data_IF_971992933575
#
_entry.id   IF_971992933575
#
_cell.length_a   1.000
_cell.length_b   1.000
_cell.length_c   1.000
_cell.angle_alpha   90.00
_cell.angle_beta   90.00
_cell.angle_gamma   90.00
#
_symmetry.space_group_name_H-M   'P 1'
#
loop_
_entity.id
_entity.type
_entity.pdbx_description
1 polymer ?
#
# COMPACT_ATOMS: atom_id res chain seq x y z
N UNK A 1 -28.08 -27.56 36.52
CA UNK A 1 -28.67 -25.98 36.63
C UNK A 1 -27.03 -24.87 36.69
N UNK A 2 -26.11 -25.60 37.05
CA UNK A 2 -24.87 -24.89 37.35
C UNK A 2 -24.24 -24.91 35.92
N UNK A 3 -24.11 -26.15 35.29
CA UNK A 3 -23.64 -25.94 33.93
C UNK A 3 -24.46 -25.08 33.31
N UNK A 4 -24.95 -24.30 32.69
CA UNK A 4 -25.28 -23.30 31.92
C UNK A 4 -24.96 -22.13 31.87
N UNK A 5 -24.36 -21.83 33.19
CA UNK A 5 -23.69 -20.40 33.59
C UNK A 5 -22.30 -20.61 32.86
N UNK A 6 -21.86 -21.89 32.62
CA UNK A 6 -20.58 -21.82 31.95
C UNK A 6 -20.50 -21.80 30.56
N UNK A 7 -21.56 -22.02 29.69
CA UNK A 7 -21.62 -22.14 28.97
C UNK A 7 -21.58 -20.53 27.93
N UNK A 8 -22.65 -19.57 28.58
CA UNK A 8 -22.59 -18.27 28.48
C UNK A 8 -21.09 -17.77 28.61
N UNK A 9 -20.33 -17.88 29.31
CA UNK A 9 -18.70 -17.15 29.59
C UNK A 9 -18.27 -17.66 28.64
N UNK A 10 -18.18 -19.00 28.19
CA UNK A 10 -17.53 -19.15 26.57
C UNK A 10 -17.76 -18.62 25.81
N UNK A 11 -19.11 -18.24 25.17
CA UNK A 11 -19.97 -18.13 24.00
C UNK A 11 -19.19 -16.21 24.21
N UNK A 12 -19.01 -15.43 25.43
CA UNK A 12 -18.48 -14.28 25.63
C UNK A 12 -16.99 -14.09 24.59
N UNK A 13 -16.33 -15.29 25.17
CA UNK A 13 -14.87 -15.14 24.74
C UNK A 13 -14.44 -15.10 23.06
N UNK A 14 -15.31 -15.69 22.50
CA UNK A 14 -15.31 -15.76 21.12
C UNK A 14 -15.56 -14.92 19.87
N UNK A 15 -16.24 -13.62 20.46
CA UNK A 15 -16.93 -12.67 20.15
C UNK A 15 -15.39 -11.31 19.99
N UNK A 16 -13.95 -11.69 20.41
CA UNK A 16 -13.03 -10.18 20.68
C UNK A 16 -12.18 -10.55 19.76
N UNK A 17 -12.38 -11.58 18.78
CA UNK A 17 -11.14 -11.67 17.66
C UNK A 17 -11.29 -11.15 16.27
N UNK A 18 -11.58 -10.08 15.87
CA UNK A 18 -12.57 -9.69 15.00
C UNK A 18 -12.31 -8.49 14.16
N UNK A 19 -11.46 -7.16 15.05
CA UNK A 19 -11.25 -6.29 14.95
C UNK A 19 -10.18 -5.95 14.53
N UNK A 20 -8.45 -6.78 14.18
CA UNK A 20 -7.34 -6.30 13.88
C UNK A 20 -7.27 -6.05 12.05
N UNK A 21 -7.43 -5.40 11.53
CA UNK A 21 -6.65 -4.82 10.05
C UNK A 21 -6.01 -4.55 10.44
N UNK A 22 -4.81 -4.85 10.17
CA UNK A 22 -3.36 -4.05 9.93
C UNK A 22 -4.07 -3.62 8.56
N UNK A 23 -3.13 -2.54 7.59
CA UNK A 23 -3.01 -2.01 6.92
C UNK A 23 -1.41 -3.04 6.35
N UNK A 24 -1.93 -3.66 4.50
CA UNK A 24 -0.80 -4.84 4.36
C UNK A 24 0.20 -4.10 3.14
N UNK A 25 1.08 -2.72 3.90
CA UNK A 25 1.56 -2.40 2.94
C UNK A 25 3.13 -2.48 3.43
N UNK A 26 3.87 -2.89 2.43
CA UNK A 26 5.56 -3.32 3.20
C UNK A 26 6.16 -2.12 2.42
N UNK A 27 7.19 -1.77 2.88
CA UNK A 27 8.14 -0.71 3.33
C UNK A 27 9.19 -1.44 2.63
N UNK A 28 9.72 -1.13 0.69
CA UNK A 28 10.33 -1.62 0.45
C UNK A 28 12.16 -0.77 0.42
N UNK A 29 12.93 -1.24 0.54
CA UNK A 29 14.36 -0.59 0.18
C UNK A 29 14.49 -0.51 -1.15
N UNK A 30 15.70 0.25 -1.33
CA UNK A 30 16.05 1.31 -2.96
C UNK A 30 16.79 0.05 -4.02
N UNK A 31 17.07 -0.89 -3.26
CA UNK A 31 17.76 -1.76 -3.87
C UNK A 31 16.56 -3.07 -4.10
N UNK A 32 15.59 -3.22 -3.41
CA UNK A 32 14.13 -4.25 -3.59
C UNK A 32 13.40 -3.39 -4.91
N UNK A 33 13.16 -2.49 -4.45
CA UNK A 33 12.52 -1.20 -5.80
C UNK A 33 13.47 -1.60 -7.37
N UNK A 34 14.83 -1.84 -7.08
CA UNK A 34 15.28 -1.58 -8.19
C UNK A 34 15.57 -2.96 -9.16
N UNK A 35 15.82 -4.12 -8.09
CA UNK A 35 15.10 -5.63 -8.82
C UNK A 35 13.83 -5.63 -9.26
N UNK A 36 12.78 -4.84 -9.35
CA UNK A 36 11.63 -5.23 -9.57
C UNK A 36 11.36 -4.28 -10.86
N UNK A 37 12.34 -3.09 -10.78
CA UNK A 37 12.00 -2.26 -12.25
C UNK A 37 12.88 -3.71 -12.71
N UNK A 38 14.11 -3.98 -12.62
CA UNK A 38 14.54 -5.17 -13.70
C UNK A 38 13.87 -5.90 -14.26
N UNK A 39 13.30 -6.52 -13.18
CA UNK A 39 12.49 -8.08 -13.95
C UNK A 39 11.28 -7.61 -15.00
N UNK A 40 11.01 -9.00 -15.84
CA UNK A 40 10.04 -8.41 -16.70
C UNK A 40 8.87 -8.64 -16.25
N UNK A 41 8.40 -8.51 -15.12
CA UNK A 41 7.38 -8.40 -14.80
C UNK A 41 6.72 -6.88 -15.19
N UNK A 42 5.61 -6.59 -14.67
CA UNK A 42 4.88 -5.34 -14.61
C UNK A 42 4.75 -4.78 -13.23
N UNK A 43 5.46 -3.38 -12.82
CA UNK A 43 5.12 -2.92 -11.43
C UNK A 43 4.98 -1.61 -12.09
N UNK A 44 4.06 -0.81 -11.86
CA UNK A 44 4.04 0.79 -11.77
C UNK A 44 4.71 1.81 -10.31
N UNK A 45 5.91 2.69 -10.77
CA UNK A 45 6.33 2.94 -10.22
C UNK A 45 5.46 4.30 -9.89
N UNK A 46 5.16 5.06 -8.87
CA UNK A 46 4.30 6.35 -8.82
C UNK A 46 5.62 7.31 -7.63
N UNK A 47 5.37 8.44 -8.29
CA UNK A 47 5.78 9.29 -7.53
C UNK A 47 5.57 10.22 -7.31
N UNK A 48 5.24 10.39 -5.26
CA UNK A 48 3.84 11.65 -5.39
C UNK A 48 4.61 12.28 -4.60
N UNK A 49 5.90 12.97 -5.04
CA UNK A 49 6.46 14.69 -5.00
C UNK A 49 6.56 15.45 -5.99
N UNK A 50 5.79 16.57 -5.73
CA UNK A 50 5.71 17.46 -6.35
C UNK A 50 6.47 17.43 -8.10
N UNK A 51 5.35 18.07 -9.08
CA UNK A 51 6.00 18.39 -10.47
C UNK A 51 7.13 18.21 -10.64
N UNK A 52 7.72 19.33 -9.79
CA UNK A 52 9.22 20.31 -10.43
C UNK A 52 10.14 18.93 -9.63
N UNK A 53 9.93 18.44 -9.10
CA UNK A 53 11.22 17.61 -8.35
C UNK A 53 10.72 16.35 -9.24
N UNK A 54 10.18 15.82 -9.89
CA UNK A 54 9.86 14.66 -10.62
C UNK A 54 10.69 15.04 -11.73
N UNK A 55 10.40 16.61 -12.50
CA UNK A 55 10.91 16.97 -13.84
C UNK A 55 12.52 17.09 -13.81
N UNK A 56 13.18 17.25 -12.27
CA UNK A 56 14.56 17.29 -12.66
C UNK A 56 15.14 15.87 -12.49
N UNK A 57 14.63 15.04 -11.38
CA UNK A 57 14.67 13.58 -11.75
C UNK A 57 14.47 12.24 -10.82
N UNK A 58 13.62 11.79 -11.72
CA UNK A 58 12.88 10.32 -11.05
C UNK A 58 13.35 9.22 -11.16
N UNK A 59 12.68 7.52 -10.62
CA UNK A 59 12.81 6.73 -10.80
C UNK A 59 12.80 6.11 -12.83
N UNK A 60 13.53 5.63 -13.31
CA UNK A 60 12.94 5.12 -14.52
C UNK A 60 11.86 4.34 -14.68
N UNK A 61 10.77 4.63 -15.61
CA UNK A 61 9.88 4.27 -15.74
C UNK A 61 8.40 4.70 -14.73
N UNK A 62 8.74 5.83 -14.02
CA UNK A 62 7.77 6.05 -12.95
C UNK A 62 6.90 7.13 -13.54
N UNK A 63 5.52 7.18 -12.91
CA UNK A 63 5.02 8.53 -13.01
C UNK A 63 4.74 9.29 -12.59
N UNK A 64 4.35 10.22 -12.26
CA UNK A 64 4.48 11.36 -11.07
C UNK A 64 2.80 11.88 -11.04
N UNK A 65 2.42 11.23 -9.68
CA UNK A 65 0.63 11.33 -9.35
C UNK A 65 1.40 12.15 -7.40
N UNK A 66 1.41 13.76 -7.75
CA UNK A 66 1.52 14.59 -6.85
C UNK A 66 0.77 14.39 -5.89
N UNK A 67 1.10 14.17 -4.31
CA UNK A 67 -0.05 13.89 -3.56
C UNK A 67 -1.10 15.39 -3.21
N UNK A 68 -1.24 16.61 -3.94
CA UNK A 68 -2.67 17.24 -4.57
C UNK A 68 -3.30 17.03 -4.79
N UNK A 69 -3.02 15.68 -6.53
CA UNK A 69 -3.76 15.01 -7.16
C UNK A 69 -4.42 13.66 -6.40
N UNK A 70 -4.38 13.42 -5.34
CA UNK A 70 -4.49 11.93 -4.55
C UNK A 70 -6.20 11.85 -4.71
N UNK A 71 -6.85 12.73 -4.80
CA UNK A 71 -8.40 12.84 -4.79
C UNK A 71 -8.77 12.10 -5.78
N UNK A 72 -7.81 12.45 -7.19
CA UNK A 72 -8.85 12.28 -8.36
C UNK A 72 -7.74 10.89 -8.83
N UNK A 73 -7.15 10.29 -8.08
CA UNK A 73 -6.23 9.00 -8.17
C UNK A 73 -6.38 7.94 -8.41
N UNK A 74 -7.68 7.35 -8.54
CA UNK A 74 -8.78 6.33 -9.14
C UNK A 74 -8.74 6.63 -10.43
N UNK A 75 -8.86 7.77 -10.92
CA UNK A 75 -8.66 8.59 -12.45
C UNK A 75 -7.30 8.11 -13.39
N UNK A 76 -6.14 8.33 -12.36
CA UNK A 76 -5.05 8.22 -12.72
C UNK A 76 -4.10 7.25 -12.76
N UNK A 77 -5.10 6.62 -11.70
CA UNK A 77 -4.14 4.61 -11.84
C UNK A 77 -4.55 3.90 -13.29
N UNK A 78 -3.73 2.93 -13.71
CA UNK A 78 -4.72 2.19 -14.51
C UNK A 78 -5.51 1.42 -13.88
N UNK A 79 -6.19 0.64 -14.59
CA UNK A 79 -7.55 -0.01 -14.31
C UNK A 79 -7.18 -1.37 -13.95
N UNK A 80 -6.36 -2.16 -14.08
CA UNK A 80 -5.92 -3.57 -13.82
C UNK A 80 -5.38 -3.20 -12.14
N UNK A 81 -6.56 -4.21 -11.71
CA UNK A 81 -6.45 -4.08 -9.82
C UNK A 81 -5.12 -5.36 -9.47
N UNK A 82 -4.58 -5.87 -10.68
CA UNK A 82 -3.45 -6.97 -10.37
C UNK A 82 -2.01 -6.49 -10.12
N UNK A 83 -1.52 -5.39 -10.88
CA UNK A 83 -0.48 -4.81 -11.26
C UNK A 83 -0.02 -4.45 -9.75
N UNK A 84 1.12 -4.65 -9.35
CA UNK A 84 1.56 -4.28 -8.31
C UNK A 84 2.07 -2.59 -8.60
N UNK A 85 2.14 -1.62 -7.40
CA UNK A 85 2.20 0.05 -7.37
C UNK A 85 3.07 -0.21 -6.36
N UNK A 86 4.25 0.42 -6.93
CA UNK A 86 5.40 1.25 -5.60
C UNK A 86 5.00 2.76 -5.90
N UNK A 87 4.83 2.92 -4.31
CA UNK A 87 4.48 4.94 -4.15
C UNK A 87 5.93 4.78 -3.80
N UNK A 88 6.65 6.08 -4.12
CA UNK A 88 7.57 6.84 -3.05
C UNK A 88 7.43 8.24 -3.04
N UNK A 89 8.05 8.79 -2.25
CA UNK A 89 8.25 10.41 -2.24
C UNK A 89 9.79 10.69 -1.62
N UNK A 90 10.43 11.62 -0.74
CA UNK A 90 11.53 11.77 -0.25
C UNK A 90 12.14 11.20 0.50
N UNK A 91 11.64 10.24 0.93
CA UNK A 91 11.96 9.48 2.14
C UNK A 91 11.17 9.61 3.66
N UNK A 92 12.12 9.07 4.42
CA UNK A 92 11.66 9.48 6.09
C UNK A 92 12.43 10.38 6.09
N UNK A 93 11.67 11.58 6.65
CA UNK A 93 12.07 12.72 7.38
C UNK A 93 12.27 12.89 8.99
#
# INVERSE_FOLDING_TARGET
>A
MRIKIFLIVALLLASVSACTQSSNFTDLTAEEVKKRIDQPGKVLIVDTRPEKEYRQAHIPTAINIPSSQFKSIRNLLPQDKVMPIIFYCRGYS
#
